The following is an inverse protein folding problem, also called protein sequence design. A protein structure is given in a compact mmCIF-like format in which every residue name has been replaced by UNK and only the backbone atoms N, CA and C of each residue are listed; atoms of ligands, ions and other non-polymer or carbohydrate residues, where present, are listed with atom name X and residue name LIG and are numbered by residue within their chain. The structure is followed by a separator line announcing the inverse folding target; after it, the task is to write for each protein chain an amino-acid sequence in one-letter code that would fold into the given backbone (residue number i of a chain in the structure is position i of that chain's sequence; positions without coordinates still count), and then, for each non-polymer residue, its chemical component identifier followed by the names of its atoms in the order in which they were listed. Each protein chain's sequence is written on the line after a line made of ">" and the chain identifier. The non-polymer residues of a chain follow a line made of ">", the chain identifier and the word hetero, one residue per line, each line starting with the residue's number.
data_IF_776206930528
#
_entry.id   IF_776206930528
#
_cell.length_a   1.000
_cell.length_b   1.000
_cell.length_c   1.000
_cell.angle_alpha   90.00
_cell.angle_beta   90.00
_cell.angle_gamma   90.00
#
_symmetry.space_group_name_H-M   'P 1'
#
loop_
_entity.id
_entity.type
_entity.pdbx_description
1 polymer ?
#
# COMPACT_ATOMS: atom_id res chain seq x y z
N UNK A 1 5.05 -0.87 6.77
CA UNK A 1 5.24 -2.33 7.72
C UNK A 1 4.79 -3.36 6.54
N UNK A 2 5.12 -4.21 7.18
CA UNK A 2 4.22 -5.66 5.98
C UNK A 2 3.80 -6.62 7.39
N UNK A 3 2.75 -7.08 6.69
CA UNK A 3 2.37 -7.86 7.83
C UNK A 3 1.71 -8.05 9.26
N UNK A 4 1.09 -6.71 9.87
CA UNK A 4 1.02 -6.23 11.11
C UNK A 4 0.01 -8.10 12.34
N UNK A 5 0.67 -8.42 12.87
CA UNK A 5 -0.44 -9.62 13.09
C UNK A 5 0.05 -9.68 14.78
N UNK A 6 -0.94 -10.78 15.23
CA UNK A 6 -1.17 -11.33 16.44
C UNK A 6 -0.55 -9.93 17.51
N UNK A 7 -1.36 -8.77 17.08
CA UNK A 7 -1.47 -7.40 17.89
C UNK A 7 -2.77 -7.41 18.44
N UNK A 8 -3.24 -7.18 19.68
CA UNK A 8 -4.83 -7.31 20.43
C UNK A 8 -4.58 -6.03 21.49
N UNK A 9 -5.75 -6.09 22.08
CA UNK A 9 -6.30 -4.93 23.12
C UNK A 9 -5.51 -3.16 22.92
N UNK A 10 -5.10 -2.97 23.86
CA UNK A 10 -4.09 -1.71 23.82
C UNK A 10 -3.02 -1.48 22.65
N UNK A 11 -2.38 -2.98 22.10
CA UNK A 11 -1.64 -2.64 21.27
C UNK A 11 -1.65 -2.49 20.09
N UNK A 12 -3.34 -3.09 19.91
CA UNK A 12 -3.76 -2.43 18.40
C UNK A 12 -4.15 -0.98 18.49
N UNK A 13 -4.55 -0.61 19.52
CA UNK A 13 -4.75 0.90 19.51
C UNK A 13 -3.93 1.77 19.43
N UNK A 14 -2.34 1.08 19.76
CA UNK A 14 -1.27 1.42 19.76
C UNK A 14 -0.97 1.78 17.86
N UNK A 15 -0.91 0.54 17.59
CA UNK A 15 -0.59 0.29 16.11
C UNK A 15 -1.73 1.36 15.43
N UNK A 16 -2.53 1.55 15.20
CA UNK A 16 -3.30 2.45 14.53
C UNK A 16 -3.03 4.15 14.61
N UNK A 17 -2.80 4.24 16.05
CA UNK A 17 -1.98 5.56 16.77
C UNK A 17 -0.48 5.62 15.92
N UNK A 18 0.00 4.77 15.93
CA UNK A 18 1.66 4.57 15.40
C UNK A 18 0.93 5.00 13.58
N UNK A 19 0.40 4.36 12.59
CA UNK A 19 0.28 4.49 11.79
C UNK A 19 -0.23 5.67 11.19
N UNK A 20 -1.50 6.57 11.89
CA UNK A 20 -1.25 7.91 11.90
C UNK A 20 -0.48 9.15 12.15
N UNK A 21 0.47 8.76 13.32
CA UNK A 21 1.97 9.31 12.95
C UNK A 21 2.94 8.99 12.05
N UNK A 22 3.25 7.83 11.77
CA UNK A 22 3.62 8.01 10.44
C UNK A 22 3.02 9.00 8.89
N UNK A 23 1.67 8.44 9.10
CA UNK A 23 1.06 9.18 7.74
C UNK A 23 1.84 10.96 8.26
N UNK A 24 1.57 11.60 9.14
CA UNK A 24 1.90 12.91 9.38
C UNK A 24 3.15 13.60 9.23
N UNK A 25 4.10 12.29 9.90
CA UNK A 25 5.43 12.26 10.01
C UNK A 25 6.12 12.94 8.42
N UNK A 26 5.32 11.61 7.24
CA UNK A 26 5.76 11.50 5.96
C UNK A 26 5.11 12.64 4.81
N UNK A 27 4.26 13.30 5.57
CA UNK A 27 3.29 14.69 4.87
C UNK A 27 4.62 15.65 5.88
N UNK A 28 4.41 16.02 6.46
CA UNK A 28 5.37 16.81 7.17
C UNK A 28 6.95 16.47 6.90
N UNK A 29 7.30 15.78 6.01
CA UNK A 29 8.68 16.07 5.47
C UNK A 29 8.40 16.23 3.76
N UNK A 30 7.15 16.49 3.50
CA UNK A 30 6.93 17.19 2.17
C UNK A 30 6.46 16.39 1.05
N UNK A 31 6.32 15.01 1.60
CA UNK A 31 5.95 13.84 0.86
C UNK A 31 4.22 13.83 0.69
N UNK A 32 3.87 14.71 -0.31
CA UNK A 32 2.52 15.30 0.20
C UNK A 32 1.53 14.95 -1.33
N UNK A 33 2.01 13.98 -2.41
CA UNK A 33 1.59 13.77 -3.29
C UNK A 33 1.47 12.23 -3.55
N UNK A 34 2.64 11.44 -2.91
CA UNK A 34 2.12 10.12 -3.06
C UNK A 34 1.19 9.10 -2.11
N UNK A 35 0.82 8.03 -2.45
CA UNK A 35 0.40 6.93 -2.24
C UNK A 35 0.89 6.13 -0.94
N UNK A 36 0.14 6.29 0.69
CA UNK A 36 0.42 5.67 1.52
C UNK A 36 -0.34 4.52 1.61
N UNK A 37 0.01 3.13 1.78
CA UNK A 37 -0.46 1.98 1.76
C UNK A 37 -0.68 1.45 3.66
N UNK A 38 -1.87 1.11 3.82
CA UNK A 38 -2.02 1.49 5.28
C UNK A 38 -2.30 -0.19 6.11
N UNK A 39 -1.47 -0.97 6.66
CA UNK A 39 -1.55 -2.26 6.92
C UNK A 39 -2.45 -2.53 8.10
N UNK A 40 -3.14 -3.37 8.10
CA UNK A 40 -4.22 -4.15 9.51
C UNK A 40 -3.46 -4.97 9.75
N UNK A 41 -4.29 -5.77 11.14
CA UNK A 41 -3.78 -6.77 11.62
C UNK A 41 -3.81 -7.99 10.62
N UNK A 42 -3.73 -9.15 11.61
CA UNK A 42 -4.08 -10.80 11.25
C UNK A 42 -3.47 -10.46 9.26
N UNK A 43 -2.52 -10.02 9.07
CA UNK A 43 -1.28 -10.14 8.14
C UNK A 43 -2.17 -9.34 6.75
N UNK A 44 -2.80 -8.36 7.07
CA UNK A 44 -3.85 -7.90 6.19
C UNK A 44 -5.03 -8.64 5.06
N UNK A 45 -5.04 -9.58 5.81
CA UNK A 45 -5.90 -10.32 5.20
C UNK A 45 -7.00 -10.04 4.29
N UNK A 46 -7.65 -9.57 3.35
CA UNK A 46 -8.81 -9.21 3.20
C UNK A 46 -10.68 -9.37 4.03
N UNK A 47 -10.57 -11.13 4.34
CA UNK A 47 -11.41 -11.34 5.04
C UNK A 47 -11.72 -10.22 6.54
N UNK A 48 -10.56 -10.27 6.79
CA UNK A 48 -10.74 -9.43 8.40
C UNK A 48 -10.80 -8.18 8.00
N UNK A 49 -10.63 -7.31 7.24
CA UNK A 49 -10.88 -6.17 6.77
C UNK A 49 -12.67 -6.78 6.45
N UNK A 50 -13.14 -7.15 5.98
CA UNK A 50 -14.50 -7.68 6.25
C UNK A 50 -15.43 -7.60 7.09
N UNK A 51 -14.55 -8.54 8.35
CA UNK A 51 -15.05 -9.09 9.54
C UNK A 51 -15.19 -7.96 10.40
N UNK A 52 -14.13 -6.99 10.29
CA UNK A 52 -14.54 -5.31 10.77
C UNK A 52 -12.83 -5.69 11.89
N UNK A 53 -12.42 -6.38 11.76
CA UNK A 53 -11.11 -6.47 12.81
C UNK A 53 -10.43 -5.23 12.46
N UNK A 54 -10.38 -4.73 11.40
CA UNK A 54 -9.57 -3.48 11.29
C UNK A 54 -10.05 -2.36 11.19
N UNK A 55 -11.36 -1.88 11.41
CA UNK A 55 -12.35 -0.78 11.26
C UNK A 55 -11.67 0.40 11.85
N UNK A 56 -10.89 0.14 12.66
CA UNK A 56 -9.75 1.34 13.35
C UNK A 56 -9.37 2.13 12.62
N UNK A 57 -8.84 1.58 11.72
CA UNK A 57 -7.74 1.91 10.81
C UNK A 57 -8.63 2.82 9.65
N UNK A 58 -9.96 2.75 9.87
CA UNK A 58 -10.25 3.43 8.70
C UNK A 58 -10.85 5.09 9.85
N UNK A 59 -10.62 5.20 10.44
CA UNK A 59 -10.51 6.79 11.25
C UNK A 59 -9.19 7.90 10.89
N UNK A 60 -7.72 6.69 10.03
CA UNK A 60 -6.70 7.75 9.84
C UNK A 60 -6.95 8.20 8.86
N UNK A 61 -6.37 9.31 9.07
CA UNK A 61 -6.71 10.93 8.16
C UNK A 61 -5.15 11.40 7.48
N UNK A 62 -5.41 12.06 6.59
CA UNK A 62 -4.14 12.05 5.49
C UNK A 62 -4.52 13.82 5.64
N UNK A 63 -3.59 14.62 6.04
CA UNK A 63 -3.13 16.59 6.27
C UNK A 63 -3.33 16.56 4.48
N UNK A 64 -2.49 15.47 3.85
CA UNK A 64 -2.63 16.50 2.20
C UNK A 64 -3.96 15.98 1.31
N UNK A 65 -5.07 15.65 2.09
CA UNK A 65 -6.06 15.21 1.42
C UNK A 65 -7.20 15.24 2.24
N UNK A 66 -8.32 15.70 1.96
CA UNK A 66 -9.25 15.83 3.00
C UNK A 66 -10.43 14.41 2.90
N UNK A 67 -10.19 13.55 1.62
CA UNK A 67 -11.39 12.76 1.77
C UNK A 67 -10.32 11.30 1.15
N UNK A 68 -8.84 11.29 1.97
CA UNK A 68 -8.14 9.78 2.10
C UNK A 68 -7.70 9.38 0.76
N UNK A 69 -7.59 10.38 -0.31
CA UNK A 69 -7.79 9.60 -1.70
C UNK A 69 -6.33 9.20 -1.74
N UNK A 70 -5.10 9.54 -1.12
CA UNK A 70 -3.42 9.47 -1.14
C UNK A 70 -3.65 8.12 0.35
N UNK A 71 -4.72 7.41 0.59
CA UNK A 71 -4.75 6.46 1.76
C UNK A 71 -5.16 5.04 1.31
N UNK A 72 -4.46 4.29 1.20
CA UNK A 72 -4.81 2.78 0.29
C UNK A 72 -5.02 1.71 1.70
N UNK A 73 -5.50 1.21 1.57
CA UNK A 73 -5.63 -0.01 2.46
C UNK A 73 -4.27 -1.11 1.84
N UNK A 74 -3.99 -1.66 3.20
CA UNK A 74 -3.00 -2.53 2.18
C UNK A 74 -3.89 -4.21 2.50
N UNK A 75 -3.65 -5.14 1.56
CA UNK A 75 -4.26 -6.55 1.25
C UNK A 75 -2.97 -7.56 0.99
N UNK A 76 -3.00 -8.67 1.52
CA UNK A 76 -2.46 -9.37 1.53
C UNK A 76 -3.38 -10.88 1.30
N UNK A 77 -2.56 -11.59 0.38
CA UNK A 77 -3.67 -12.71 0.07
C UNK A 77 -2.87 -14.12 -1.31
N UNK A 78 -2.98 -14.90 -0.34
CA UNK A 78 -2.26 -16.76 -0.80
C UNK A 78 -3.43 -17.24 -1.29
N UNK A 79 -3.58 -18.19 -2.23
CA UNK A 79 -4.19 -19.01 -2.46
C UNK A 79 -4.75 -20.67 -2.37
N UNK A 80 -2.94 -20.83 -1.19
CA UNK A 80 -3.06 -22.11 -0.55
C UNK A 80 -3.98 -22.63 0.40
N UNK A 81 -3.96 -23.62 0.88
CA UNK A 81 -5.12 -24.01 1.73
C UNK A 81 -5.32 -23.28 2.92
N UNK A 82 -4.42 -22.74 3.74
CA UNK A 82 -4.26 -21.77 4.61
C UNK A 82 -4.17 -20.23 4.42
N UNK A 83 -3.63 -20.24 3.27
CA UNK A 83 -3.49 -18.68 3.05
C UNK A 83 -2.03 -18.27 3.38
N UNK A 84 -1.20 -19.32 3.71
CA UNK A 84 0.18 -18.92 4.25
C UNK A 84 1.22 -18.87 3.12
N UNK A 85 0.81 -18.79 1.60
CA UNK A 85 2.25 -18.84 0.54
C UNK A 85 3.15 -19.98 1.12
N UNK A 86 3.15 -20.62 1.87
CA UNK A 86 4.18 -21.74 1.60
C UNK A 86 3.56 -23.18 0.66
N UNK A 87 2.89 -23.27 -0.29
CA UNK A 87 2.63 -24.31 -1.19
C UNK A 87 2.47 -24.18 -2.31
N UNK A 88 2.98 -25.29 -2.91
CA UNK A 88 3.51 -25.20 -4.64
C UNK A 88 1.53 -25.21 -5.23
N UNK A 89 1.07 -25.77 -3.94
CA UNK A 89 -0.71 -25.78 -4.28
C UNK A 89 -1.89 -24.95 -4.16
N UNK A 90 -2.40 -24.25 -5.19
CA UNK A 90 -3.44 -23.10 -4.54
C UNK A 90 -4.99 -24.07 -4.70
N UNK A 91 -5.63 -24.08 -3.76
CA UNK A 91 -7.16 -24.70 -3.71
C UNK A 91 -8.28 -23.65 -3.67
N UNK A 92 -7.77 -22.01 -3.89
CA UNK A 92 -8.99 -21.32 -4.01
C UNK A 92 -8.74 -20.15 -4.83
N UNK A 93 -9.29 -19.45 -5.27
CA UNK A 93 -9.53 -18.58 -6.21
C UNK A 93 -9.69 -16.87 -5.65
N UNK A 94 -10.17 -17.52 -4.33
CA UNK A 94 -10.56 -16.04 -3.43
C UNK A 94 -11.65 -15.52 -3.99
N UNK A 95 -12.33 -15.38 -4.92
CA UNK A 95 -12.99 -14.24 -6.05
C UNK A 95 -13.81 -13.91 -4.68
N UNK A 96 -14.83 -14.84 -3.40
CA UNK A 96 -15.58 -14.43 -2.67
C UNK A 96 -14.92 -13.64 -1.92
N UNK A 97 -13.99 -13.32 -1.14
CA UNK A 97 -13.38 -12.84 -0.35
C UNK A 97 -13.05 -11.43 -0.95
N UNK A 98 -12.33 -11.82 -2.19
CA UNK A 98 -12.49 -9.86 -3.33
C UNK A 98 -13.76 -9.34 -3.23
N UNK A 99 -14.76 -10.35 -3.74
CA UNK A 99 -16.39 -9.63 -3.61
C UNK A 99 -16.67 -8.93 -2.36
N UNK A 100 -16.22 -9.51 -1.21
CA UNK A 100 -16.54 -8.70 0.05
C UNK A 100 -15.90 -7.62 0.24
N UNK A 101 -14.61 -8.09 -0.08
CA UNK A 101 -13.62 -6.72 0.42
C UNK A 101 -13.71 -5.35 -0.98
N UNK A 102 -14.01 -5.34 -1.87
CA UNK A 102 -14.65 -4.72 -2.97
C UNK A 102 -15.61 -4.10 -2.28
N UNK A 103 -16.90 -5.23 -2.09
CA UNK A 103 -17.68 -4.14 -1.65
C UNK A 103 -17.80 -3.21 0.19
N UNK A 104 -16.90 -3.88 0.90
CA UNK A 104 -16.87 -3.15 2.02
C UNK A 104 -15.72 -1.52 1.71
N UNK A 105 -14.57 -1.39 0.85
CA UNK A 105 -14.00 -0.55 0.29
C UNK A 105 -14.99 0.83 -0.50
N UNK A 106 -15.89 0.10 -1.22
CA UNK A 106 -16.44 1.52 -1.81
C UNK A 106 -18.01 1.61 -0.68
N UNK A 107 -18.30 0.65 0.55
CA UNK A 107 -18.98 1.37 1.53
C UNK A 107 -18.62 2.52 2.21
N UNK A 108 -17.13 2.14 2.35
CA UNK A 108 -16.40 3.05 3.87
C UNK A 108 -15.80 4.25 2.40
N UNK A 109 -15.76 4.17 1.48
CA UNK A 109 -14.75 5.28 0.35
C UNK A 109 -13.74 5.02 0.49
N UNK A 110 -13.09 4.01 0.38
CA UNK A 110 -11.57 3.44 0.60
C UNK A 110 -11.54 2.94 -0.75
N UNK A 111 -10.02 2.87 -0.94
CA UNK A 111 -9.25 2.22 -1.92
C UNK A 111 -8.26 1.35 -1.53
N UNK A 112 -7.77 0.27 -2.18
CA UNK A 112 -6.81 -0.24 -1.40
C UNK A 112 -5.82 -1.01 -2.02
N UNK A 113 -4.81 -1.68 -2.46
CA UNK A 113 -3.73 -2.19 -2.93
C UNK A 113 -3.09 -3.54 -2.73
N UNK A 114 -3.68 -4.93 -3.51
CA UNK A 114 -2.92 -5.95 -3.38
C UNK A 114 -1.41 -6.17 -2.87
N UNK A 115 -1.11 -5.96 -2.17
CA UNK A 115 0.81 -6.24 -2.17
C UNK A 115 1.09 -6.92 -2.14
N UNK A 116 0.58 -8.63 -1.78
CA UNK A 116 1.42 -9.71 -1.79
C UNK A 116 0.42 -11.05 -2.14
N UNK A 117 0.36 -11.54 -3.27
CA UNK A 117 0.17 -12.67 -3.57
C UNK A 117 0.65 -13.50 -3.88
N UNK A 118 0.32 -15.10 -4.35
CA UNK A 118 1.67 -15.58 -5.19
C UNK A 118 1.07 -17.16 -5.30
N UNK A 119 1.45 -17.74 -5.84
CA UNK A 119 0.91 -19.51 -5.83
C UNK A 119 2.32 -20.42 -6.88
N UNK A 120 2.36 -21.47 -6.56
CA UNK A 120 3.00 -22.49 -7.11
C UNK A 120 2.92 -21.95 -8.74
N UNK A 121 4.17 -22.27 -9.64
CA UNK A 121 4.51 -22.53 -11.08
C UNK A 121 3.49 -23.76 -11.33
N UNK A 122 2.12 -23.60 -11.91
CA UNK A 122 1.54 -24.71 -12.37
C UNK A 122 0.00 -24.11 -13.00
N UNK A 123 -0.28 -24.90 -13.60
CA UNK A 123 -1.94 -24.98 -14.64
C UNK A 123 -2.73 -24.41 -13.20
N UNK A 124 -3.04 -25.07 -12.05
CA UNK A 124 -4.00 -24.66 -10.88
C UNK A 124 -3.70 -23.77 -10.55
N UNK A 125 -2.38 -23.38 -10.10
CA UNK A 125 -2.25 -21.25 -10.01
C UNK A 125 -2.44 -20.52 -10.78
N UNK A 126 -2.27 -20.76 -11.72
CA UNK A 126 -2.36 -19.95 -13.14
C UNK A 126 -3.70 -19.82 -12.68
N UNK A 127 -4.44 -20.81 -13.01
CA UNK A 127 -6.12 -20.59 -13.47
C UNK A 127 -6.83 -19.98 -12.35
N UNK A 128 -6.19 -20.36 -10.71
CA UNK A 128 -7.13 -19.37 -9.79
C UNK A 128 -6.62 -18.24 -9.16
N UNK A 129 -5.40 -17.94 -9.45
CA UNK A 129 -4.58 -16.81 -9.74
C UNK A 129 -4.89 -15.53 -10.77
N UNK A 130 -5.75 -16.10 -12.27
CA UNK A 130 -6.18 -15.58 -13.05
C UNK A 130 -7.30 -15.09 -13.24
N UNK A 131 -8.30 -15.53 -12.33
CA UNK A 131 -9.26 -15.41 -11.90
C UNK A 131 -9.80 -14.21 -10.49
N UNK A 132 -8.78 -14.42 -9.70
CA UNK A 132 -8.53 -13.35 -8.86
C UNK A 132 -8.34 -11.82 -9.52
N UNK A 133 -7.02 -11.95 -10.01
CA UNK A 133 -6.40 -10.97 -10.62
C UNK A 133 -7.51 -10.34 -11.75
N UNK A 134 -8.65 -11.08 -12.73
CA UNK A 134 -9.67 -10.61 -13.34
C UNK A 134 -10.22 -9.37 -12.58
N UNK A 135 -11.00 -10.58 -11.31
CA UNK A 135 -12.51 -9.48 -10.70
C UNK A 135 -12.00 -8.37 -10.03
N UNK A 136 -10.14 -8.09 -9.81
CA UNK A 136 -10.03 -6.83 -9.32
C UNK A 136 -9.39 -5.95 -10.12
N UNK A 137 -9.15 -6.69 -11.34
CA UNK A 137 -8.91 -5.57 -12.75
C UNK A 137 -10.33 -4.88 -13.12
N UNK A 138 -11.49 -5.89 -13.02
CA UNK A 138 -12.99 -4.89 -13.62
C UNK A 138 -13.40 -4.48 -12.12
N UNK A 139 -12.45 -4.34 -11.07
CA UNK A 139 -13.00 -3.39 -9.84
C UNK A 139 -11.77 -2.28 -9.47
N UNK A 140 -11.24 -1.64 -10.49
CA UNK A 140 -10.09 -0.77 -10.47
C UNK A 140 -10.77 0.56 -9.65
N UNK A 141 -12.01 0.81 -9.89
CA UNK A 141 -12.70 1.81 -9.23
C UNK A 141 -11.74 2.03 -7.92
N UNK A 142 -11.71 1.04 -6.93
CA UNK A 142 -11.43 0.43 -5.30
C UNK A 142 -10.13 -0.34 -5.24
N UNK A 143 -9.71 -0.80 -6.06
CA UNK A 143 -8.46 -1.37 -5.72
C UNK A 143 -7.44 -1.19 -7.25
N UNK A 144 -6.19 -0.68 -6.50
CA UNK A 144 -5.71 0.07 -7.56
C UNK A 144 -4.23 -0.59 -8.41
N UNK A 145 -4.30 -1.86 -7.67
CA UNK A 145 -3.65 -2.80 -8.66
C UNK A 145 -2.64 -3.70 -7.61
N UNK A 146 -1.82 -4.44 -8.10
CA UNK A 146 -1.12 -5.56 -7.23
C UNK A 146 0.24 -5.55 -7.42
N UNK A 147 1.18 -6.02 -6.44
CA UNK A 147 2.17 -6.79 -6.26
C UNK A 147 2.64 -7.92 -5.88
N UNK A 148 3.24 -9.14 -7.02
CA UNK A 148 3.26 -10.54 -6.53
C UNK A 148 4.50 -10.67 -5.94
N UNK A 149 4.36 -11.83 -5.38
CA UNK A 149 5.33 -12.38 -4.53
C UNK A 149 5.67 -13.08 -5.32
N UNK A 150 7.27 -14.01 -5.63
CA UNK A 150 8.16 -13.03 -5.22
C UNK A 150 8.95 -13.14 -6.30
N UNK A 151 10.00 -12.23 -6.73
CA UNK A 151 11.15 -11.94 -7.55
C UNK A 151 12.27 -11.24 -6.77
N UNK A 152 13.73 -11.00 -7.57
CA UNK A 152 14.54 -10.90 -6.57
C UNK A 152 15.67 -11.83 -6.72
N UNK A 153 16.28 -11.80 -5.53
CA UNK A 153 17.29 -12.61 -5.35
C UNK A 153 16.93 -13.80 -4.29
N UNK A 154 15.72 -14.66 -4.55
CA UNK A 154 14.86 -15.59 -4.49
C UNK A 154 15.39 -16.41 -5.46
N UNK A 155 15.73 -18.02 -4.72
CA UNK A 155 15.88 -18.98 -5.94
C UNK A 155 14.86 -19.43 -7.13
N UNK A 156 15.38 -20.02 -8.06
CA UNK A 156 14.21 -20.12 -8.98
C UNK A 156 13.33 -21.33 -7.95
N UNK A 157 13.97 -21.88 -7.53
CA UNK A 157 13.45 -23.06 -6.90
C UNK A 157 12.32 -22.52 -5.62
N UNK A 158 12.75 -21.52 -5.05
CA UNK A 158 11.66 -21.09 -4.77
C UNK A 158 10.04 -21.37 -4.60
N UNK A 159 9.01 -21.25 -3.24
CA UNK A 159 7.70 -21.91 -4.12
C UNK A 159 7.17 -21.54 -4.89
N UNK A 160 7.26 -20.05 -4.53
CA UNK A 160 6.44 -18.81 -5.50
C UNK A 160 7.27 -18.04 -5.96
N UNK A 161 8.94 -18.49 -6.87
CA UNK A 161 9.02 -17.91 -7.38
C UNK A 161 8.73 -17.24 -8.73
N UNK A 162 8.78 -16.01 -8.87
CA UNK A 162 8.79 -15.35 -10.43
C UNK A 162 9.82 -14.76 -10.84
N UNK A 163 11.27 -15.29 -10.32
CA UNK A 163 12.56 -15.14 -10.76
C UNK A 163 12.52 -15.59 -12.43
N UNK A 164 13.17 -15.13 -12.92
CA UNK A 164 13.70 -15.74 -14.14
C UNK A 164 14.36 -16.95 -14.52
N UNK A 165 13.61 -17.91 -14.81
CA UNK A 165 14.45 -19.08 -15.33
C UNK A 165 15.84 -19.04 -15.68
N UNK A 166 16.70 -20.29 -15.21
CA UNK A 166 18.49 -20.10 -15.98
C UNK A 166 18.42 -20.11 -17.25
N UNK A 167 17.30 -20.50 -18.18
CA UNK A 167 17.37 -20.61 -19.76
C UNK A 167 17.04 -18.86 -20.36
N UNK A 168 16.67 -18.16 -19.68
CA UNK A 168 16.13 -16.75 -19.45
C UNK A 168 14.48 -16.66 -19.71
N UNK A 169 13.64 -17.89 -19.53
CA UNK A 169 12.17 -17.90 -19.66
C UNK A 169 12.24 -17.61 -18.55
N UNK A 170 10.47 -16.76 -18.70
CA UNK A 170 9.57 -16.53 -17.47
C UNK A 170 8.84 -17.42 -16.69
N UNK A 171 8.81 -17.45 -15.71
CA UNK A 171 8.14 -18.44 -14.37
C UNK A 171 6.44 -18.99 -14.75
N UNK A 172 5.93 -19.66 -15.10
CA UNK A 172 4.94 -20.20 -15.48
C UNK A 172 3.59 -19.42 -15.04
N UNK A 173 3.69 -19.22 -13.44
CA UNK A 173 2.76 -18.24 -13.28
C UNK A 173 2.56 -16.89 -13.43
N UNK A 174 4.05 -16.35 -13.84
CA UNK A 174 4.04 -15.11 -14.30
C UNK A 174 3.25 -14.87 -15.58
N UNK A 175 3.67 -15.86 -16.91
CA UNK A 175 3.44 -16.02 -18.19
C UNK A 175 1.65 -16.30 -18.08
N UNK A 176 1.20 -17.07 -17.59
CA UNK A 176 -0.39 -17.62 -17.47
C UNK A 176 -1.19 -17.25 -17.01
N UNK A 177 -1.16 -16.06 -15.90
CA UNK A 177 -1.70 -15.42 -15.02
C UNK A 177 -1.51 -13.76 -14.13
N UNK A 178 -0.32 -13.67 -14.39
CA UNK A 178 -0.18 -12.71 -14.24
C UNK A 178 0.40 -11.02 -15.25
N UNK A 179 0.49 -11.04 -16.44
CA UNK A 179 1.48 -10.82 -16.87
C UNK A 179 0.08 -9.76 -18.08
N UNK A 180 -0.69 -10.75 -17.86
CA UNK A 180 -1.73 -9.73 -19.13
C UNK A 180 -2.78 -9.12 -17.87
N UNK A 181 -2.40 -8.74 -16.65
CA UNK A 181 -3.23 -8.01 -15.90
C UNK A 181 -2.42 -6.31 -15.86
N UNK A 182 -1.48 -6.54 -16.41
CA UNK A 182 0.37 -5.21 -16.37
C UNK A 182 -0.38 -4.40 -17.20
N UNK A 183 -0.69 -2.74 -16.18
CA UNK A 183 -0.83 -1.94 -17.92
C UNK A 183 0.39 -1.92 -19.46
N UNK A 184 -0.43 -1.97 -20.68
CA UNK A 184 0.20 -2.40 -22.17
C UNK A 184 -0.46 -3.58 -22.31
N UNK A 185 -0.59 -4.53 -21.45
CA UNK A 185 -0.74 -5.76 -21.67
C UNK A 185 -1.99 -6.47 -22.34
N UNK A 186 -3.15 -5.41 -21.94
CA UNK A 186 -4.48 -5.37 -21.75
C UNK A 186 -5.15 -6.34 -22.35
N UNK A 187 -5.78 -7.70 -21.78
CA UNK A 187 -6.30 -9.26 -22.34
C UNK A 187 -7.70 -8.43 -23.22
N UNK A 188 -7.50 -8.53 -24.74
CA UNK A 188 -8.95 -8.29 -25.25
C UNK A 188 -9.61 -8.94 -24.52
N UNK A 189 -11.06 -8.16 -23.90
CA UNK A 189 -12.30 -8.48 -23.63
C UNK A 189 -12.90 -8.54 -24.74
N UNK A 190 -13.14 -9.55 -25.77
CA UNK A 190 -13.96 -9.62 -26.64
C UNK A 190 -15.35 -9.68 -26.16
N UNK A 191 -16.03 -8.45 -25.85
CA UNK A 191 -17.31 -8.10 -25.74
C UNK A 191 -17.76 -8.44 -26.65
N UNK A 192 -18.41 -9.06 -26.93
CA UNK A 192 -19.58 -9.92 -27.90
C UNK A 192 -21.03 -8.67 -27.48
N UNK A 193 -20.72 -7.56 -28.41
CA UNK A 193 -22.36 -6.38 -27.99
C UNK A 193 -22.72 -6.71 -29.51
N UNK A 194 -23.74 -7.29 -29.48
CA UNK A 194 -24.81 -7.06 -30.62
C UNK A 194 -25.19 -5.33 -31.06
N UNK A 195 -25.26 -5.05 -31.88
CA UNK A 195 -25.62 -3.67 -32.18
C UNK A 195 -27.31 -3.44 -31.48
N UNK A 196 -27.22 -2.61 -30.75
CA UNK A 196 -28.98 -2.14 -30.82
C UNK A 196 -28.92 -0.54 -31.85
N UNK A 197 -29.92 -0.50 -32.66
CA UNK A 197 -30.04 0.53 -33.24
C UNK A 197 -30.04 2.02 -32.78
N UNK A 198 -29.31 2.98 -32.88
CA UNK A 198 -29.60 4.57 -32.43
C UNK A 198 -30.30 5.25 -33.08
N UNK A 199 -31.38 5.78 -33.21
CA UNK A 199 -31.84 6.55 -33.47
C UNK A 199 -31.59 8.07 -33.59
N UNK A 200 -30.98 8.81 -34.61
CA UNK A 200 -30.63 9.78 -34.00
C UNK A 200 -31.77 10.88 -34.44
N UNK A 201 -31.15 12.03 -33.85
CA UNK A 201 -31.97 13.44 -33.66
C UNK A 201 -30.72 14.42 -33.81
N UNK A 202 -31.09 15.36 -34.62
CA UNK A 202 -30.36 16.82 -34.76
C UNK A 202 -30.73 17.89 -34.54
N UNK A 203 -29.77 18.82 -34.40
CA UNK A 203 -29.57 20.16 -33.98
C UNK A 203 -30.41 21.51 -33.50
N UNK A 204 -29.60 21.92 -32.81
CA UNK A 204 -29.76 23.42 -33.40
C UNK A 204 -28.67 24.28 -32.46
N UNK A 205 -28.28 24.87 -32.88
CA UNK A 205 -27.29 26.18 -31.94
C UNK A 205 -28.13 27.51 -32.08
N UNK A 206 -27.18 27.73 -30.74
CA UNK A 206 -27.59 29.65 -30.64
C UNK A 206 -26.15 29.74 -29.47
N UNK A 207 -25.76 31.10 -30.27
CA UNK A 207 -24.39 31.70 -29.78
C UNK A 207 -24.69 33.34 -28.67
N UNK A 208 -24.29 32.85 -27.63
CA UNK A 208 -23.84 34.47 -26.81
C UNK A 208 -22.94 34.93 -26.65
N UNK A 209 -22.75 35.95 -26.59
CA UNK A 209 -20.92 36.36 -26.01
C UNK A 209 -21.10 37.29 -24.70
N UNK A 210 -19.03 37.36 -24.05
CA UNK A 210 -18.80 37.66 -23.32
C UNK A 210 -19.11 37.26 -21.86
N UNK A 211 -18.31 37.51 -21.19
CA UNK A 211 -16.84 38.41 -20.51
C UNK A 211 -16.09 37.96 -20.10
N UNK A 212 -14.90 38.31 -20.54
CA UNK A 212 -13.56 38.29 -19.50
C UNK A 212 -13.62 39.24 -17.94
N UNK A 213 -13.20 38.28 -16.45
CA UNK A 213 -12.77 39.55 -15.63
C UNK A 213 -11.24 38.96 -15.33
N UNK A 214 -10.60 39.96 -15.29
CA UNK A 214 -9.19 39.69 -14.53
C UNK A 214 -9.18 39.57 -13.50
N UNK A 215 -8.48 38.85 -12.30
CA UNK A 215 -8.31 39.39 -10.90
C UNK A 215 -6.85 38.76 -10.38
N UNK A 216 -6.69 40.09 -10.24
CA UNK A 216 -4.54 39.78 -10.25
C UNK A 216 -4.22 39.87 -8.28
N UNK A 217 -3.20 39.50 -8.01
CA UNK A 217 -2.52 38.84 -6.94
C UNK A 217 -3.12 39.18 -5.66
N UNK A 218 -2.10 38.84 -4.41
CA UNK A 218 -1.74 39.12 -3.25
C UNK A 218 -0.99 38.43 -2.73
N UNK A 219 0.67 38.19 -2.76
CA UNK A 219 1.66 37.05 -2.28
C UNK A 219 1.54 37.98 -0.55
N UNK A 220 1.55 36.56 0.33
CA UNK A 220 1.32 36.93 1.88
C UNK A 220 2.64 36.11 2.39
N UNK A 221 4.06 36.54 2.36
CA UNK A 221 5.16 36.42 3.63
C UNK A 221 4.55 35.72 4.92
N UNK A 222 4.79 34.42 5.41
CA UNK A 222 4.83 34.24 6.52
C UNK A 222 6.07 34.13 7.42
N UNK A 223 6.23 34.24 8.35
CA UNK A 223 7.43 34.79 9.23
C UNK A 223 7.78 33.38 10.08
N UNK A 224 8.76 32.69 10.19
CA UNK A 224 9.75 32.08 11.29
C UNK A 224 9.04 32.57 12.79
N UNK A 225 9.03 31.41 13.44
CA UNK A 225 9.37 31.15 14.76
C UNK A 225 10.58 30.67 15.63
N UNK A 226 11.24 31.37 16.30
CA UNK A 226 12.47 31.19 17.12
C UNK A 226 12.25 29.68 18.28
N UNK A 227 13.54 29.04 18.58
CA UNK A 227 14.23 28.32 19.35
C UNK A 227 13.53 28.42 20.78
N UNK A 228 13.22 27.32 21.44
CA UNK A 228 13.36 26.81 22.81
C UNK A 228 14.06 25.76 23.46
N UNK A 229 15.46 25.77 23.46
CA UNK A 229 16.09 24.66 24.38
C UNK A 229 15.79 24.49 25.70
N UNK A 230 15.60 23.33 26.09
CA UNK A 230 15.59 23.07 27.46
C UNK A 230 16.54 21.50 27.50
N UNK A 231 17.69 22.07 28.16
CA UNK A 231 18.89 21.20 28.17
C UNK A 231 18.48 20.23 29.94
N UNK A 232 17.81 18.65 29.37
CA UNK A 232 17.90 18.04 30.09
C UNK A 232 18.96 17.48 30.52
N UNK A 233 19.39 17.48 31.76
CA UNK A 233 21.00 16.68 31.70
C UNK A 233 21.07 14.89 32.04
N UNK A 234 21.04 14.89 30.93
CA UNK A 234 20.99 12.89 30.29
C UNK A 234 21.88 12.80 29.54
N UNK A 235 22.57 12.03 30.23
CA UNK A 235 23.58 11.54 29.59
C UNK A 235 23.35 10.05 29.55
N UNK A 236 23.55 9.09 28.08
CA UNK A 236 24.12 7.74 27.47
C UNK A 236 25.24 7.13 28.23
N UNK A 237 25.33 6.19 29.02
CA UNK A 237 26.39 4.81 29.41
C UNK A 237 27.41 4.84 27.59
N UNK A 238 28.49 4.82 28.28
CA UNK A 238 29.39 3.55 27.33
C UNK A 238 28.60 2.48 26.51
N UNK A 239 28.61 2.07 25.63
CA UNK A 239 27.69 1.58 24.66
C UNK A 239 26.59 1.63 24.30
N UNK A 240 25.34 2.55 24.91
CA UNK A 240 23.86 3.08 24.80
C UNK A 240 24.11 3.86 23.24
N UNK A 241 23.02 3.78 22.95
CA UNK A 241 22.50 4.55 22.05
C UNK A 241 22.46 6.09 22.31
N UNK A 242 23.24 7.32 21.13
CA UNK A 242 22.85 8.07 21.42
C UNK A 242 22.70 9.02 19.97
N UNK A 243 22.06 8.23 19.19
CA UNK A 243 21.55 8.96 18.07
C UNK A 243 20.67 7.86 17.38
N UNK A 244 20.06 8.35 15.85
CA UNK A 244 19.33 7.51 14.74
C UNK A 244 18.08 7.93 14.64
N UNK A 245 17.90 8.09 13.38
CA UNK A 245 16.41 8.63 12.71
C UNK A 245 14.89 8.47 13.57
N UNK A 246 15.22 7.17 14.53
CA UNK A 246 13.83 7.54 15.36
C UNK A 246 14.09 7.74 17.11
N UNK A 247 15.63 7.91 17.14
CA UNK A 247 15.92 8.04 18.56
C UNK A 247 15.43 9.31 19.19
N UNK A 248 15.14 9.29 20.03
CA UNK A 248 14.55 10.51 21.06
C UNK A 248 15.06 10.67 21.96
N UNK A 249 15.63 9.70 22.60
CA UNK A 249 16.74 9.43 24.10
C UNK A 249 17.83 10.66 24.28
N UNK A 250 18.62 10.23 25.42
CA UNK A 250 19.89 11.36 25.34
C UNK A 250 20.69 11.20 24.17
N UNK A 251 21.12 12.26 23.37
CA UNK A 251 22.56 12.48 22.62
C UNK A 251 24.05 12.55 23.56
N UNK A 252 24.07 13.34 24.36
CA UNK A 252 25.23 13.16 25.04
C UNK A 252 25.59 11.88 25.51
N UNK A 253 27.10 11.38 25.27
CA UNK A 253 27.65 10.37 25.81
C UNK A 253 28.20 10.66 27.36
N UNK A 254 28.08 9.89 28.40
CA UNK A 254 29.05 9.93 29.48
C UNK A 254 30.59 10.17 29.54
N UNK A 255 31.46 11.16 30.05
CA UNK A 255 32.13 11.53 29.83
C UNK A 255 33.17 10.51 29.61
N UNK A 256 34.00 10.53 28.64
CA UNK A 256 35.16 9.38 28.20
C UNK A 256 34.91 8.63 27.33
N UNK A 257 33.73 9.07 26.76
CA UNK A 257 33.09 7.99 25.47
C UNK A 257 32.09 9.42 24.28
N UNK A 258 32.20 9.16 23.25
CA UNK A 258 31.67 9.91 21.91
C UNK A 258 31.12 9.45 21.37
N UNK A 259 29.59 9.97 20.89
CA UNK A 259 28.36 9.06 19.73
C UNK A 259 29.06 9.04 18.85
N UNK A 260 29.11 7.84 18.19
CA UNK A 260 29.71 7.32 17.11
C UNK A 260 28.41 6.91 16.17
N UNK A 261 28.57 7.36 14.92
CA UNK A 261 27.84 7.15 14.03
C UNK A 261 27.82 5.73 13.29
N UNK A 262 27.05 4.39 13.11
CA UNK A 262 26.80 3.32 13.33
C UNK A 262 26.21 3.06 11.16
N UNK A 263 24.71 3.75 11.61
CA UNK A 263 23.97 3.92 10.16
C UNK A 263 22.60 4.77 10.75
N UNK A 264 21.99 5.18 9.90
CA UNK A 264 20.94 5.68 9.60
C UNK A 264 20.32 5.79 11.08
N UNK A 265 20.08 4.46 11.54
CA UNK A 265 19.03 4.07 12.64
C UNK A 265 19.68 4.54 14.01
N UNK A 266 21.02 3.96 14.59
CA UNK A 266 21.64 3.53 15.41
C UNK A 266 22.97 4.61 15.01
N UNK A 267 23.52 5.22 16.31
CA UNK A 267 24.59 5.44 16.49
C UNK A 267 24.93 4.97 17.79
N UNK A 268 26.33 5.11 18.69
CA UNK A 268 26.04 4.31 20.23
C UNK A 268 27.72 4.94 20.64
N UNK A 269 27.61 5.19 21.62
CA UNK A 269 28.78 5.67 22.67
C UNK A 269 29.94 4.74 22.62
N UNK A 270 30.91 5.43 22.39
CA UNK A 270 32.07 3.88 22.23
C UNK A 270 33.49 4.93 22.54
#
# INVERSE_FOLDING_TARGET
>A
MNEPHDISGTQWTNWVAACQLAVNAIRAAGATSQYIVLPGNFWTHPETWTAGENNDMLAITDPATSDKSLLLLDAHKYFDSDGSGSSTTCTTNAVSVFEAFVSFLRTNGRRALLTEFGGGNNAGCATYVSQALSYLSANSDVVLGFTAWSAGAFDTTYELSLVPNSDGSDQYLWTNAIQAYLPGNSPQTSSSTTPVPSTSATSATSATSATSTTSTTTKTTSSAPATSTTASSCTVSKWGQCGGLSYSGCTVCTSGSTCTFQNDWYSQCL
#
